data_IF_954700032392
#
_entry.id   IF_954700032392
#
_cell.length_a   1.000
_cell.length_b   1.000
_cell.length_c   1.000
_cell.angle_alpha   90.00
_cell.angle_beta   90.00
_cell.angle_gamma   90.00
#
_symmetry.space_group_name_H-M   'P 1'
#
loop_
_entity.id
_entity.type
_entity.pdbx_description
1 polymer ?
#
# COMPACT_ATOMS: atom_id res chain seq x y z
N UNK A 1 0.98 38.83 -38.05
CA UNK A 1 2.35 38.69 -36.97
C UNK A 1 2.07 37.61 -36.19
N UNK A 2 1.90 36.93 -35.80
CA UNK A 2 1.68 36.19 -34.25
C UNK A 2 1.93 37.15 -33.67
N UNK A 3 0.88 37.05 -32.41
CA UNK A 3 1.06 37.52 -31.11
C UNK A 3 1.21 36.93 -29.91
N UNK A 4 1.18 36.65 -28.86
CA UNK A 4 1.56 36.00 -27.66
C UNK A 4 0.21 35.09 -27.15
N UNK A 5 -0.69 36.12 -27.65
CA UNK A 5 -2.48 34.87 -27.34
C UNK A 5 -2.89 34.38 -28.90
N UNK A 6 -1.96 34.28 -29.88
CA UNK A 6 -2.27 33.15 -30.71
C UNK A 6 -1.45 31.94 -30.61
N UNK A 7 -0.36 31.96 -30.08
CA UNK A 7 0.53 31.28 -29.91
C UNK A 7 0.18 30.35 -28.64
N UNK A 8 -0.17 30.83 -27.68
CA UNK A 8 -0.82 30.64 -26.27
C UNK A 8 -2.48 29.80 -26.83
N UNK A 9 -3.35 29.92 -27.12
CA UNK A 9 -4.07 29.55 -27.91
C UNK A 9 -4.01 28.33 -28.39
N UNK A 10 -3.03 27.87 -29.99
CA UNK A 10 -2.72 27.25 -30.58
C UNK A 10 -1.97 25.98 -29.71
N UNK A 11 -1.30 26.37 -28.46
CA UNK A 11 -0.81 25.30 -27.91
C UNK A 11 -1.78 24.82 -26.78
N UNK A 12 -2.57 25.28 -26.59
CA UNK A 12 -3.65 24.91 -25.06
C UNK A 12 -4.64 24.00 -26.00
N UNK A 13 -4.81 24.52 -27.32
CA UNK A 13 -6.13 23.63 -28.37
C UNK A 13 -5.40 22.68 -28.58
N UNK A 14 -4.31 22.88 -28.76
CA UNK A 14 -2.93 21.30 -29.52
C UNK A 14 -3.27 20.49 -27.94
N UNK A 15 -2.91 21.10 -26.90
CA UNK A 15 -2.80 19.89 -25.51
C UNK A 15 -4.36 19.44 -25.67
N UNK A 16 -5.36 20.46 -25.56
CA UNK A 16 -6.69 19.79 -25.55
C UNK A 16 -7.13 19.06 -26.61
N UNK A 17 -6.62 18.67 -27.81
CA UNK A 17 -7.09 17.88 -28.75
C UNK A 17 -5.96 16.64 -28.58
N UNK A 18 -4.83 16.95 -28.46
CA UNK A 18 -3.98 15.82 -27.99
C UNK A 18 -4.24 15.07 -26.73
N UNK A 19 -5.58 15.67 -25.44
CA UNK A 19 -5.97 15.22 -24.29
C UNK A 19 -7.12 15.15 -24.30
N UNK A 20 -7.51 13.80 -24.83
CA UNK A 20 -9.02 13.15 -24.31
C UNK A 20 -8.82 12.56 -22.61
N UNK A 21 -9.00 13.71 -21.90
CA UNK A 21 -9.31 13.56 -20.87
C UNK A 21 -7.79 12.51 -20.05
N UNK A 22 -7.14 13.40 -19.96
CA UNK A 22 -5.59 12.12 -19.40
C UNK A 22 -5.68 12.57 -17.83
N UNK A 23 -6.31 11.24 -17.34
CA UNK A 23 -6.15 10.93 -15.88
C UNK A 23 -4.84 11.38 -15.12
N UNK A 24 -4.59 11.88 -14.69
CA UNK A 24 -2.93 12.17 -14.10
C UNK A 24 -3.01 10.43 -13.66
N UNK A 25 -1.38 10.06 -14.49
CA UNK A 25 -1.27 8.78 -13.55
C UNK A 25 -1.88 7.80 -14.32
N UNK A 26 -2.62 7.70 -16.18
CA UNK A 26 -2.92 6.67 -16.54
C UNK A 26 -2.23 5.50 -17.18
N UNK A 27 -2.51 4.31 -16.97
CA UNK A 27 -0.88 3.52 -17.04
C UNK A 27 -0.38 2.51 -15.97
N UNK A 28 -0.18 4.13 -14.87
CA UNK A 28 0.44 3.46 -13.39
C UNK A 28 0.02 2.60 -12.56
N UNK A 29 -1.41 2.43 -12.64
CA UNK A 29 -2.16 1.52 -11.60
C UNK A 29 -1.49 0.25 -11.70
N UNK A 30 -1.20 -0.22 -12.71
CA UNK A 30 0.29 -1.94 -12.21
C UNK A 30 0.96 -1.47 -11.53
N UNK A 31 1.74 -0.37 -11.18
CA UNK A 31 3.10 0.06 -11.08
C UNK A 31 2.45 0.27 -9.16
N UNK A 32 1.61 0.85 -9.08
CA UNK A 32 0.75 1.26 -7.27
C UNK A 32 0.43 0.00 -7.13
N UNK A 33 -0.66 -0.75 -7.81
CA UNK A 33 -0.95 -1.80 -7.24
C UNK A 33 0.34 -2.78 -6.91
N UNK A 34 1.11 -2.82 -7.54
CA UNK A 34 2.39 -4.01 -7.29
C UNK A 34 2.53 -3.48 -6.26
N UNK A 35 3.16 -2.01 -6.38
CA UNK A 35 3.87 -1.59 -4.84
C UNK A 35 2.91 -2.04 -3.54
N UNK A 36 1.93 -1.67 -3.74
CA UNK A 36 0.67 -2.20 -2.71
C UNK A 36 0.50 -3.42 -2.24
N UNK A 37 0.94 -4.27 -3.48
CA UNK A 37 1.21 -6.13 -3.46
C UNK A 37 1.99 -6.22 -2.16
N UNK A 38 3.18 -5.96 -2.70
CA UNK A 38 4.22 -6.32 -2.26
C UNK A 38 4.88 -5.66 -1.05
N UNK A 39 4.23 -4.66 -0.25
CA UNK A 39 4.03 -3.96 0.88
C UNK A 39 3.18 -4.91 1.31
N UNK A 40 1.56 -5.56 1.18
CA UNK A 40 0.65 -6.22 2.19
C UNK A 40 1.67 -7.35 2.31
N UNK A 41 2.35 -8.15 1.10
CA UNK A 41 2.84 -9.48 1.51
C UNK A 41 4.29 -9.45 2.51
N UNK A 42 4.82 -8.06 2.01
CA UNK A 42 6.16 -8.23 4.02
C UNK A 42 5.69 -7.79 4.71
N UNK A 43 4.74 -7.34 4.61
CA UNK A 43 3.43 -6.31 6.08
C UNK A 43 3.23 -7.84 6.65
N UNK A 44 2.67 -8.75 6.18
CA UNK A 44 2.03 -10.02 6.53
C UNK A 44 2.88 -11.28 6.61
N UNK A 45 3.64 -11.16 6.03
CA UNK A 45 4.87 -11.95 6.23
C UNK A 45 5.67 -11.73 7.94
N UNK A 46 6.17 -10.10 7.85
CA UNK A 46 6.61 -9.75 8.71
C UNK A 46 5.80 -10.10 10.64
N UNK A 47 3.92 -9.73 10.25
CA UNK A 47 3.59 -9.91 11.22
C UNK A 47 3.24 -11.23 11.84
N UNK A 48 3.19 -12.51 10.69
CA UNK A 48 3.24 -13.66 10.75
C UNK A 48 4.47 -14.68 11.88
N UNK A 49 5.17 -13.74 11.33
CA UNK A 49 6.45 -13.93 12.11
C UNK A 49 6.37 -14.11 13.52
N UNK A 50 6.40 -12.92 13.75
CA UNK A 50 6.57 -12.82 15.13
C UNK A 50 5.07 -13.53 16.24
N UNK A 51 4.11 -13.65 15.34
CA UNK A 51 3.08 -14.58 16.25
C UNK A 51 3.36 -15.74 16.20
N UNK A 52 4.13 -16.45 15.32
CA UNK A 52 4.75 -17.76 15.00
C UNK A 52 5.87 -18.26 16.11
N UNK A 53 6.70 -16.91 16.46
CA UNK A 53 7.66 -16.99 17.09
C UNK A 53 6.91 -17.13 18.93
N UNK A 54 5.94 -16.25 19.07
CA UNK A 54 5.64 -16.14 20.08
C UNK A 54 4.80 -17.57 20.62
N UNK A 55 4.03 -18.16 19.43
CA UNK A 55 3.64 -19.55 19.65
C UNK A 55 4.67 -20.53 20.03
N UNK A 56 5.43 -20.83 19.31
CA UNK A 56 6.63 -21.53 19.12
C UNK A 56 7.17 -21.75 20.64
N UNK A 57 7.32 -20.29 20.97
CA UNK A 57 7.91 -19.92 22.81
C UNK A 57 6.88 -20.80 23.78
N UNK A 58 5.74 -20.78 23.21
CA UNK A 58 4.70 -21.06 24.74
C UNK A 58 4.47 -22.22 24.04
N UNK A 59 4.64 -22.97 22.97
CA UNK A 59 4.34 -24.49 22.77
C UNK A 59 5.62 -25.51 23.32
N UNK A 60 6.77 -24.31 23.17
CA UNK A 60 7.78 -25.14 23.91
C UNK A 60 8.10 -25.34 25.86
N UNK A 61 7.50 -24.41 26.18
CA UNK A 61 6.92 -24.06 27.15
C UNK A 61 5.96 -25.00 28.32
N UNK A 62 5.32 -25.58 27.37
CA UNK A 62 4.19 -26.57 28.01
C UNK A 62 3.83 -25.99 28.93
N UNK A 63 3.31 -24.99 28.99
CA UNK A 63 2.18 -24.36 29.85
C UNK A 63 0.70 -24.98 30.04
N UNK A 64 0.80 -25.62 31.24
CA UNK A 64 -0.39 -26.17 31.42
C UNK A 64 -1.55 -25.55 31.70
N UNK A 65 -2.65 -26.85 31.68
CA UNK A 65 -4.29 -25.99 31.40
C UNK A 65 -4.91 -24.77 31.79
N UNK A 66 -3.98 -24.65 32.99
CA UNK A 66 -4.16 -22.45 33.73
C UNK A 66 -3.53 -21.91 33.11
N UNK A 67 -2.35 -22.07 32.56
CA UNK A 67 -1.54 -20.86 32.32
C UNK A 67 -1.76 -19.56 31.95
N UNK A 68 -3.28 -19.99 30.82
CA UNK A 68 -3.50 -18.75 30.91
C UNK A 68 -4.36 -17.64 31.76
N UNK A 69 -4.44 -18.55 32.95
CA UNK A 69 -4.92 -17.01 34.35
C UNK A 69 -3.63 -16.50 34.66
N UNK A 70 -2.38 -16.37 34.82
CA UNK A 70 -1.43 -15.62 35.56
C UNK A 70 -1.18 -14.12 34.07
N UNK A 71 -1.92 -14.46 32.80
CA UNK A 71 -2.14 -13.01 32.07
C UNK A 71 -3.21 -12.60 32.38
N UNK A 72 -4.33 -13.02 32.72
CA UNK A 72 -5.61 -12.35 32.99
C UNK A 72 -5.64 -10.56 33.22
N UNK A 73 -5.68 -9.78 32.65
CA UNK A 73 -5.70 -8.84 33.18
C UNK A 73 -6.72 -8.32 34.29
N UNK A 74 -6.10 -7.49 35.30
CA UNK A 74 -6.53 -6.95 36.70
C UNK A 74 -7.65 -6.06 36.48
N UNK A 75 -7.98 -5.61 35.59
CA UNK A 75 -9.09 -4.36 35.18
C UNK A 75 -10.39 -4.81 34.43
#
# INVERSE_FOLDING_TARGET
MATIEAWSAETFTALQEGTGAIYPMVGLEWLWLIIAVVFWLWWHFKTSARETEELDRLSSENPGRDAHKQYQSDW
#
